data_IF_893580032568
#
_entry.id   IF_893580032568
#
_cell.length_a   1.000
_cell.length_b   1.000
_cell.length_c   1.000
_cell.angle_alpha   90.00
_cell.angle_beta   90.00
_cell.angle_gamma   90.00
#
_symmetry.space_group_name_H-M   'P 1'
#
loop_
_entity.id
_entity.type
_entity.pdbx_description
1 polymer ?
#
# COMPACT_ATOMS: atom_id res chain seq x y z
N UNK A 1 35.55 30.49 1.07
CA UNK A 1 34.71 31.91 1.06
C UNK A 1 33.65 31.15 0.54
N UNK A 2 32.33 30.32 1.56
CA UNK A 2 31.02 29.81 1.48
C UNK A 2 30.69 28.74 0.84
N UNK A 3 30.33 28.13 1.89
CA UNK A 3 29.27 27.34 1.80
C UNK A 3 28.36 26.75 0.65
N UNK A 4 28.36 25.72 0.01
CA UNK A 4 27.26 25.11 -0.02
C UNK A 4 25.82 25.84 -0.21
N UNK A 5 24.75 25.93 -1.17
CA UNK A 5 23.62 26.47 -0.98
C UNK A 5 22.85 25.31 -1.77
N UNK A 6 22.52 23.74 -0.79
CA UNK A 6 21.54 22.91 -1.73
C UNK A 6 20.32 23.15 -1.61
N UNK A 7 20.00 23.67 -2.25
CA UNK A 7 18.73 24.00 -2.21
C UNK A 7 17.71 23.33 -3.17
N UNK A 8 18.07 22.17 -3.30
CA UNK A 8 17.20 20.82 -4.02
C UNK A 8 15.55 21.29 -3.42
N UNK A 9 14.99 22.04 -4.12
CA UNK A 9 13.48 22.42 -3.65
C UNK A 9 12.63 21.94 -3.22
N UNK A 10 12.16 22.06 -1.93
CA UNK A 10 10.88 20.96 -0.94
C UNK A 10 9.91 20.91 -2.10
N UNK A 11 9.43 21.25 -3.14
CA UNK A 11 8.92 20.54 -4.05
C UNK A 11 9.53 19.31 -4.76
N UNK A 12 10.47 19.54 -5.43
CA UNK A 12 10.71 17.86 -5.91
C UNK A 12 11.16 17.04 -5.05
N UNK A 13 11.33 17.04 -3.78
CA UNK A 13 11.11 16.01 -2.99
C UNK A 13 9.76 15.37 -2.58
N UNK A 14 9.15 16.52 -3.04
CA UNK A 14 7.44 16.04 -2.51
C UNK A 14 6.85 15.39 -3.66
N UNK A 15 7.37 16.06 -5.05
CA UNK A 15 7.23 15.50 -6.38
C UNK A 15 7.59 13.67 -6.19
N UNK A 16 8.82 13.86 -6.06
CA UNK A 16 9.13 12.29 -5.81
C UNK A 16 8.64 11.37 -4.71
N UNK A 17 8.33 12.13 -3.49
CA UNK A 17 7.84 10.96 -2.81
C UNK A 17 6.17 10.54 -2.96
N UNK A 18 5.40 11.39 -3.75
CA UNK A 18 4.18 10.83 -4.04
C UNK A 18 4.42 10.00 -5.81
N UNK A 19 5.32 10.00 -6.46
CA UNK A 19 5.68 9.15 -7.64
C UNK A 19 5.66 7.76 -6.77
N UNK A 20 6.52 7.56 -5.60
CA UNK A 20 6.90 6.55 -5.16
C UNK A 20 5.85 5.81 -4.41
N UNK A 21 5.15 6.32 -3.84
CA UNK A 21 3.69 6.38 -3.05
C UNK A 21 3.18 5.69 -3.76
N UNK A 22 2.86 6.07 -5.45
CA UNK A 22 2.00 5.85 -7.11
C UNK A 22 2.54 4.50 -6.89
N UNK A 23 3.42 4.48 -7.01
CA UNK A 23 4.80 3.23 -7.60
C UNK A 23 3.89 1.95 -6.32
N UNK A 24 4.37 2.23 -4.92
CA UNK A 24 4.29 1.06 -3.85
C UNK A 24 2.08 0.98 -3.48
N UNK A 25 1.67 1.67 -3.81
CA UNK A 25 0.61 0.91 -3.82
C UNK A 25 0.07 0.31 -5.35
N UNK A 26 0.63 1.22 -6.37
CA UNK A 26 0.70 -0.09 -7.65
C UNK A 26 1.04 -1.18 -7.47
N UNK A 27 1.92 -1.71 -6.43
CA UNK A 27 2.73 -2.75 -6.13
C UNK A 27 1.72 -4.07 -5.18
N UNK A 28 1.20 -2.89 -4.03
CA UNK A 28 0.40 -3.41 -3.23
C UNK A 28 -0.95 -3.82 -3.67
N UNK A 29 -1.21 -3.74 -5.11
CA UNK A 29 -2.49 -3.87 -5.84
C UNK A 29 -2.16 -4.83 -6.94
N UNK A 30 -1.10 -5.51 -6.84
CA UNK A 30 -0.73 -6.41 -7.91
C UNK A 30 -0.26 -7.84 -6.65
N UNK A 31 0.18 -7.15 -5.56
CA UNK A 31 0.09 -8.75 -4.58
C UNK A 31 -0.86 -9.03 -4.06
N UNK A 32 -2.23 -7.93 -3.58
CA UNK A 32 -3.04 -8.62 -3.12
C UNK A 32 -4.25 -9.08 -4.33
N UNK A 33 -4.09 -8.69 -5.75
CA UNK A 33 -4.37 -9.22 -7.00
C UNK A 33 -3.94 -11.21 -6.90
N UNK A 34 -2.47 -11.22 -6.62
CA UNK A 34 -1.60 -11.92 -6.90
C UNK A 34 -2.61 -13.23 -5.49
N UNK A 35 -2.75 -12.64 -4.40
CA UNK A 35 -2.91 -13.57 -3.02
C UNK A 35 -4.58 -13.91 -3.97
N UNK A 36 -4.85 -13.24 -4.65
CA UNK A 36 -6.63 -13.49 -4.91
C UNK A 36 -6.94 -14.85 -5.96
N UNK A 37 -5.65 -14.42 -6.60
CA UNK A 37 -5.32 -16.24 -7.86
C UNK A 37 -4.91 -17.37 -6.61
N UNK A 38 -3.88 -16.90 -6.25
CA UNK A 38 -3.80 -18.19 -5.08
C UNK A 38 -4.57 -18.70 -4.55
N UNK A 39 -5.37 -18.05 -3.47
CA UNK A 39 -6.16 -18.22 -2.68
C UNK A 39 -7.44 -18.51 -3.00
N UNK A 40 -8.21 -18.95 -3.52
CA UNK A 40 -9.87 -18.64 -3.90
C UNK A 40 -10.52 -18.13 -2.49
N UNK A 41 -10.51 -18.73 -1.54
CA UNK A 41 -11.03 -18.18 -0.06
C UNK A 41 -10.99 -16.61 0.23
N UNK A 42 -9.92 -16.19 -0.51
CA UNK A 42 -9.97 -14.53 -0.18
C UNK A 42 -9.71 -13.60 -1.71
N UNK A 43 -10.51 -14.25 -2.46
CA UNK A 43 -10.81 -14.02 -3.84
C UNK A 43 -11.22 -12.68 -3.44
N UNK A 44 -12.64 -12.49 -2.34
CA UNK A 44 -13.68 -11.22 -2.61
C UNK A 44 -12.97 -10.24 -2.11
N UNK A 45 -12.01 -10.38 -0.64
CA UNK A 45 -11.41 -9.23 0.20
C UNK A 45 -10.79 -8.52 -0.51
N UNK A 46 -9.87 -9.88 -1.28
CA UNK A 46 -8.68 -9.09 -1.98
C UNK A 46 -9.04 -8.67 -3.28
N UNK A 47 -10.30 -8.86 -3.85
CA UNK A 47 -10.81 -7.86 -5.09
C UNK A 47 -11.32 -6.68 -4.38
N UNK A 48 -12.70 -6.62 -3.31
CA UNK A 48 -12.81 -5.37 -2.89
C UNK A 48 -11.32 -4.11 -2.29
N UNK A 49 -10.60 -5.00 -2.14
CA UNK A 49 -9.26 -3.94 -1.04
C UNK A 49 -8.29 -3.34 -2.63
N UNK A 50 -8.12 -4.55 -3.27
CA UNK A 50 -7.43 -3.94 -4.73
C UNK A 50 -7.68 -3.01 -5.29
N UNK A 51 -9.12 -2.99 -5.52
CA UNK A 51 -10.46 -1.15 -6.01
C UNK A 51 -9.60 -0.57 -5.17
N UNK A 52 -10.02 -0.10 -3.62
CA UNK A 52 -9.69 1.02 -2.80
C UNK A 52 -7.71 1.26 -2.85
N UNK A 53 -7.21 0.37 -2.96
CA UNK A 53 -5.87 0.33 -3.44
C UNK A 53 -5.78 1.50 -4.01
N UNK A 54 -6.01 1.22 -5.63
CA UNK A 54 -6.04 1.73 -6.52
C UNK A 54 -6.99 3.39 -6.60
N UNK A 55 -7.58 3.12 -6.08
CA UNK A 55 -8.40 4.27 -5.74
C UNK A 55 -7.12 5.29 -5.10
N UNK A 56 -6.67 4.77 -3.79
CA UNK A 56 -5.22 5.74 -3.11
C UNK A 56 -3.99 5.81 -3.78
N UNK A 57 -3.80 5.20 -4.99
CA UNK A 57 -2.57 5.14 -5.72
C UNK A 57 -2.96 6.15 -6.60
N UNK A 58 -4.36 6.57 -6.66
CA UNK A 58 -4.89 8.09 -7.54
C UNK A 58 -4.83 8.98 -6.61
N UNK A 59 -4.93 9.06 -5.35
CA UNK A 59 -5.22 10.19 -4.54
C UNK A 59 -3.61 10.34 -4.19
N UNK A 60 -3.22 11.66 -4.63
CA UNK A 60 -2.21 12.67 -4.17
C UNK A 60 -1.57 12.98 -2.62
N UNK A 61 -3.28 13.16 -2.33
CA UNK A 61 -3.28 13.56 -0.36
C UNK A 61 -2.83 12.45 0.66
N UNK A 62 -2.52 11.50 0.14
CA UNK A 62 -2.40 10.33 1.31
C UNK A 62 -1.00 10.63 2.33
N UNK A 63 -1.48 10.80 3.70
CA UNK A 63 -0.54 11.30 4.50
C UNK A 63 1.02 9.94 4.19
N UNK A 64 1.95 10.42 4.67
CA UNK A 64 2.83 9.00 5.05
C UNK A 64 3.09 8.18 5.82
N UNK A 65 2.07 8.62 6.73
CA UNK A 65 2.03 7.13 7.98
C UNK A 65 0.84 6.33 7.91
N UNK A 66 0.49 7.16 7.15
CA UNK A 66 -1.02 6.19 6.31
C UNK A 66 -0.16 5.33 5.08
N UNK A 67 0.42 5.48 4.94
CA UNK A 67 1.10 4.76 3.66
C UNK A 67 2.33 3.42 4.50
N UNK A 68 2.77 4.25 5.21
CA UNK A 68 3.65 3.17 5.97
C UNK A 68 2.88 2.51 6.98
N UNK A 69 1.80 2.29 7.22
CA UNK A 69 0.77 1.61 7.88
C UNK A 69 0.07 0.52 6.84
N UNK A 70 -0.13 0.67 5.94
CA UNK A 70 -0.69 0.22 4.69
C UNK A 70 0.58 -1.09 3.92
N UNK A 71 1.36 -0.44 3.87
CA UNK A 71 2.83 -1.35 3.84
C UNK A 71 3.35 -2.15 4.92
N UNK A 72 3.43 -1.89 5.66
CA UNK A 72 3.62 -3.14 6.66
C UNK A 72 1.92 -3.77 6.92
N UNK A 73 0.96 -3.49 6.72
CA UNK A 73 -0.09 -4.44 6.82
C UNK A 73 -0.06 -5.32 5.64
N UNK A 74 0.20 -5.07 4.28
CA UNK A 74 0.51 -5.72 2.90
C UNK A 74 1.57 -6.85 3.32
N UNK A 75 2.90 -6.40 3.94
CA UNK A 75 3.95 -6.89 4.41
C UNK A 75 3.74 -8.32 5.29
N UNK A 76 2.64 -7.99 6.38
CA UNK A 76 1.99 -8.92 6.94
C UNK A 76 1.15 -10.15 6.17
N UNK A 77 0.46 -9.52 5.53
CA UNK A 77 -0.66 -10.24 4.79
C UNK A 77 -0.04 -11.34 3.99
N UNK A 78 1.20 -10.77 3.09
CA UNK A 78 1.89 -11.76 2.25
C UNK A 78 2.96 -12.72 3.20
N UNK A 79 3.35 -12.35 4.40
CA UNK A 79 3.75 -13.01 5.08
C UNK A 79 3.14 -14.35 5.94
N UNK A 80 2.10 -14.12 6.06
CA UNK A 80 0.57 -14.86 6.62
C UNK A 80 0.31 -16.10 5.31
N UNK A 81 -0.40 -15.29 4.17
CA UNK A 81 -0.22 -16.11 2.82
C UNK A 81 1.07 -17.01 2.56
N UNK A 82 2.32 -16.57 2.80
CA UNK A 82 3.71 -17.70 2.49
C UNK A 82 3.89 -18.62 3.65
N UNK A 83 3.25 -18.43 4.62
CA UNK A 83 3.07 -19.65 5.20
C UNK A 83 1.82 -20.37 5.14
N UNK A 84 0.53 -20.49 4.69
CA UNK A 84 -0.49 -21.15 4.41
C UNK A 84 -1.43 -20.75 5.49
N UNK A 85 -1.47 -19.55 5.90
CA UNK A 85 -2.24 -19.23 7.25
C UNK A 85 -3.15 -18.40 6.39
N UNK A 86 -4.24 -19.13 5.73
CA UNK A 86 -5.56 -18.12 4.99
C UNK A 86 -6.25 -16.91 5.98
N UNK A 87 -6.66 -17.31 7.26
CA UNK A 87 -6.98 -16.68 8.44
C UNK A 87 -6.57 -15.32 8.86
N UNK A 88 -4.97 -15.68 8.87
CA UNK A 88 -4.21 -14.57 9.56
C UNK A 88 -4.43 -13.37 7.88
N UNK A 89 -4.05 -14.15 6.96
CA UNK A 89 -3.94 -13.38 5.64
C UNK A 89 -5.08 -12.56 6.05
N UNK A 90 -6.63 -13.27 5.81
CA UNK A 90 -7.84 -12.38 5.56
C UNK A 90 -7.88 -11.41 6.53
N UNK A 91 -7.27 -11.76 7.50
CA UNK A 91 -7.81 -11.03 8.75
C UNK A 91 -6.86 -8.92 8.46
N UNK A 92 -5.23 -9.31 8.06
CA UNK A 92 -4.59 -8.16 7.38
C UNK A 92 -5.32 -7.48 6.10
N UNK A 93 -5.71 -7.97 5.80
CA UNK A 93 -6.21 -7.74 3.99
C UNK A 93 -7.46 -6.83 4.66
N UNK A 94 -8.29 -7.51 5.98
CA UNK A 94 -9.60 -6.58 5.93
C UNK A 94 -9.08 -5.38 6.77
N UNK A 95 -8.08 -5.51 7.43
CA UNK A 95 -7.46 -4.64 8.06
C UNK A 95 -6.68 -3.64 7.64
N UNK A 96 -6.27 -3.87 6.09
CA UNK A 96 -5.85 -3.21 5.39
C UNK A 96 -7.00 -2.15 4.59
N UNK A 97 -7.97 -3.34 3.90
CA UNK A 97 -9.38 -2.62 3.61
C UNK A 97 -9.89 -1.33 4.55
N UNK A 98 -10.00 -2.05 6.14
CA UNK A 98 -10.70 -0.60 6.97
C UNK A 98 -9.79 0.64 7.00
N UNK A 99 -8.15 0.50 7.21
CA UNK A 99 -7.67 1.69 7.08
C UNK A 99 -8.06 2.66 5.38
N UNK A 100 -8.07 2.38 4.71
CA UNK A 100 -8.60 2.80 3.42
C UNK A 100 -9.81 3.34 3.20
N UNK A 101 -10.64 2.89 4.19
CA UNK A 101 -12.26 3.21 4.18
C UNK A 101 -12.02 4.61 5.31
N UNK A 102 -10.87 4.71 6.16
CA UNK A 102 -11.47 6.19 7.04
C UNK A 102 -10.36 7.46 6.42
N UNK A 103 -10.35 7.45 5.35
CA UNK A 103 -9.62 8.33 4.43
C UNK A 103 -10.79 9.68 4.35
#
# INVERSE_FOLDING_TARGET
MNDTSCNATSSDLAGDEKRANRARLAMATFFIAAIALVSPSLAEECSDTAGLVRAAARDDSMPRDKMHTLERALERALGHHARGDDLACRLEINSLRQGLLVT
#
